data_IF_158175842314
#
_entry.id   IF_158175842314
#
_cell.length_a   1.000
_cell.length_b   1.000
_cell.length_c   1.000
_cell.angle_alpha   90.00
_cell.angle_beta   90.00
_cell.angle_gamma   90.00
#
_symmetry.space_group_name_H-M   'P 1'
#
loop_
_entity.id
_entity.type
_entity.pdbx_description
1 polymer ?
#
# COMPACT_ATOMS: atom_id res chain seq x y z
N UNK A 1 -9.43 17.71 1.71
CA UNK A 1 -8.26 18.39 1.85
C UNK A 1 -7.08 17.50 1.17
N UNK A 2 -6.08 18.25 0.83
CA UNK A 2 -4.99 18.42 -0.06
C UNK A 2 -5.22 17.54 -1.35
N UNK A 3 -6.42 17.97 -2.29
CA UNK A 3 -6.99 17.20 -3.53
C UNK A 3 -6.74 15.33 -2.95
N UNK A 4 -7.25 14.77 -2.11
CA UNK A 4 -7.22 13.73 -1.72
C UNK A 4 -6.00 12.84 -1.67
N UNK A 5 -4.37 13.59 -1.40
CA UNK A 5 -3.45 12.91 -0.99
C UNK A 5 -3.43 12.36 0.22
N UNK A 6 -4.33 12.93 1.10
CA UNK A 6 -4.17 12.36 2.53
C UNK A 6 -5.69 11.64 2.87
N UNK A 7 -6.36 10.61 1.99
CA UNK A 7 -7.54 9.79 2.05
C UNK A 7 -7.43 8.95 2.67
N UNK A 8 -6.17 7.88 2.82
CA UNK A 8 -6.28 6.67 3.48
C UNK A 8 -4.71 6.72 4.21
N UNK A 9 -4.26 7.72 4.53
CA UNK A 9 -3.28 8.29 5.51
C UNK A 9 -4.01 8.45 6.64
N UNK A 10 -4.83 7.53 7.54
CA UNK A 10 -5.59 8.03 8.87
C UNK A 10 -5.02 6.57 9.88
N UNK A 11 -4.86 7.24 10.84
CA UNK A 11 -4.65 6.04 12.04
C UNK A 11 -6.29 5.39 12.43
N UNK A 12 -7.03 5.67 11.88
CA UNK A 12 -8.27 4.48 11.93
C UNK A 12 -8.02 3.27 10.36
N UNK A 13 -7.54 3.89 9.43
CA UNK A 13 -7.07 2.44 8.33
C UNK A 13 -6.08 1.93 9.06
N UNK A 14 -5.04 2.74 9.33
CA UNK A 14 -3.95 1.91 9.75
C UNK A 14 -3.85 1.45 10.87
N UNK A 15 -4.67 1.63 12.03
CA UNK A 15 -4.89 0.72 12.97
C UNK A 15 -5.26 -0.70 13.20
N UNK A 16 -6.48 -0.39 12.15
CA UNK A 16 -7.32 -1.89 11.49
C UNK A 16 -6.01 -2.64 10.92
N UNK A 17 -5.28 -2.32 10.25
CA UNK A 17 -3.87 -2.75 9.42
C UNK A 17 -2.95 -3.70 10.39
N UNK A 18 -2.43 -2.81 11.09
CA UNK A 18 -1.47 -2.68 11.77
C UNK A 18 -1.40 -3.27 13.16
N UNK A 19 -2.96 -3.12 14.06
CA UNK A 19 -3.08 -4.39 15.46
C UNK A 19 -2.56 -5.54 15.25
N UNK A 20 -1.71 -5.90 16.43
CA UNK A 20 -1.18 -7.27 16.03
C UNK A 20 -2.17 -7.70 17.34
N UNK A 21 -2.66 -8.98 16.55
CA UNK A 21 -3.88 -9.44 16.73
C UNK A 21 -3.38 -10.71 18.71
N UNK A 22 -2.31 -10.69 18.29
CA UNK A 22 -1.35 -11.76 19.60
C UNK A 22 -1.46 -10.75 20.67
N UNK A 23 -1.53 -9.35 20.48
CA UNK A 23 -1.26 -8.88 21.82
C UNK A 23 -2.35 -8.19 21.94
N UNK A 24 -2.85 -8.05 23.20
CA UNK A 24 -4.09 -7.53 24.31
C UNK A 24 -3.66 -6.27 24.23
N UNK A 25 -2.82 -5.54 24.49
CA UNK A 25 -2.73 -4.76 24.36
C UNK A 25 -3.36 -3.49 22.98
N UNK A 26 -2.49 -4.11 22.40
CA UNK A 26 -3.40 -3.91 20.58
C UNK A 26 -4.72 -3.54 20.28
N UNK A 27 -4.98 -5.14 20.77
CA UNK A 27 -6.78 -4.92 21.00
C UNK A 27 -7.36 -4.04 21.46
N UNK A 28 -7.12 -4.24 22.56
CA UNK A 28 -7.97 -2.73 23.25
C UNK A 28 -7.99 -1.65 22.91
N UNK A 29 -6.57 -1.11 22.22
CA UNK A 29 -6.45 -0.03 22.05
C UNK A 29 -7.34 0.38 20.72
N UNK A 30 -7.47 -0.59 19.98
CA UNK A 30 -8.24 -0.53 18.58
C UNK A 30 -9.40 -0.62 19.26
N UNK A 31 -10.06 -1.04 20.15
CA UNK A 31 -11.70 -1.32 20.40
C UNK A 31 -11.99 0.14 21.47
N UNK A 32 -10.95 0.58 21.93
CA UNK A 32 -11.25 1.73 22.51
C UNK A 32 -11.41 2.88 21.91
N UNK A 33 -11.00 3.35 20.47
CA UNK A 33 -10.96 4.16 19.52
C UNK A 33 -11.91 3.76 18.12
N UNK A 34 -12.88 2.92 18.66
CA UNK A 34 -13.89 2.05 17.56
C UNK A 34 -12.68 1.98 15.97
N UNK A 35 -12.14 0.88 15.99
CA UNK A 35 -11.53 0.50 15.06
C UNK A 35 -11.79 -0.75 14.80
N UNK A 36 -12.08 -0.53 13.60
CA UNK A 36 -12.37 -2.99 13.26
C UNK A 36 -10.84 -3.22 12.37
N UNK A 37 -10.45 -4.17 12.92
CA UNK A 37 -9.21 -4.83 12.34
C UNK A 37 -9.57 -5.24 11.03
N UNK A 38 -8.72 -5.36 10.06
CA UNK A 38 -8.85 -5.31 8.51
C UNK A 38 -7.89 -6.66 8.24
N UNK A 39 -8.49 -7.59 7.32
CA UNK A 39 -8.23 -8.79 7.60
C UNK A 39 -7.57 -8.82 5.85
N UNK A 40 -8.00 -8.33 5.08
CA UNK A 40 -7.45 -8.15 3.65
C UNK A 40 -7.34 -6.83 3.26
N UNK A 41 -5.98 -6.31 2.01
CA UNK A 41 -5.73 -5.15 1.84
C UNK A 41 -5.57 -5.23 0.22
N UNK A 42 -6.45 -4.93 -0.61
CA UNK A 42 -5.88 -4.66 -2.12
C UNK A 42 -5.85 -3.56 -2.69
N UNK A 43 -4.65 -3.19 -3.07
CA UNK A 43 -4.12 -1.78 -3.44
C UNK A 43 -3.39 -2.08 -4.87
N UNK A 44 -3.66 -1.61 -5.79
CA UNK A 44 -2.83 -1.47 -7.07
C UNK A 44 -2.00 -0.01 -6.79
N UNK A 45 -0.70 0.07 -7.22
CA UNK A 45 -0.57 1.84 -7.47
C UNK A 45 -0.69 2.05 -8.59
N UNK A 46 -0.85 3.73 -8.60
CA UNK A 46 -0.65 4.29 -10.11
C UNK A 46 0.48 4.09 -11.20
N UNK A 47 0.17 4.00 -12.35
CA UNK A 47 1.05 3.63 -13.58
C UNK A 47 2.33 4.54 -13.02
N UNK A 48 3.10 4.53 -12.59
CA UNK A 48 4.23 5.84 -12.45
C UNK A 48 5.17 5.34 -13.69
N UNK A 49 5.45 4.03 -14.43
CA UNK A 49 6.66 3.78 -15.54
C UNK A 49 5.76 4.17 -16.33
N UNK A 50 4.55 4.08 -17.15
CA UNK A 50 3.89 4.38 -17.82
C UNK A 50 3.48 5.60 -18.20
N UNK A 51 3.70 6.83 -16.52
CA UNK A 51 3.19 8.06 -16.83
C UNK A 51 3.92 8.79 -15.27
N UNK A 52 5.45 9.13 -15.55
CA UNK A 52 6.28 9.74 -14.56
C UNK A 52 6.39 11.06 -14.49
N UNK A 53 6.08 11.53 -12.83
CA UNK A 53 5.71 13.05 -12.41
C UNK A 53 5.53 13.02 -11.17
N UNK A 54 5.94 14.13 -11.15
CA UNK A 54 5.83 14.62 -9.37
C UNK A 54 4.39 13.88 -8.75
N UNK A 55 3.53 14.49 -9.38
CA UNK A 55 1.69 14.27 -9.20
C UNK A 55 1.64 12.94 -9.17
N UNK A 56 1.82 11.97 -9.74
CA UNK A 56 1.54 10.55 -10.02
C UNK A 56 2.67 9.67 -8.86
N UNK A 57 3.23 10.36 -8.40
CA UNK A 57 3.91 9.88 -6.96
C UNK A 57 2.74 9.30 -5.70
N UNK A 58 2.23 8.40 -5.58
CA UNK A 58 1.48 7.70 -4.55
C UNK A 58 2.50 7.91 -3.41
N UNK A 59 1.53 8.53 -2.19
CA UNK A 59 2.02 7.89 -1.18
C UNK A 59 1.44 7.54 0.01
N UNK A 60 0.06 7.45 -0.59
CA UNK A 60 -0.95 6.08 0.20
C UNK A 60 -1.22 4.88 -0.34
N UNK A 61 -0.66 4.64 -1.06
CA UNK A 61 -0.84 3.25 -2.06
C UNK A 61 0.66 2.15 -1.15
N UNK A 62 1.90 2.78 -1.44
CA UNK A 62 2.88 2.26 -1.11
C UNK A 62 2.87 2.05 0.62
N UNK A 63 1.82 3.15 1.39
CA UNK A 63 2.02 2.90 3.05
C UNK A 63 1.03 1.72 3.29
N UNK A 64 -0.20 1.29 2.74
CA UNK A 64 -0.75 0.64 3.07
C UNK A 64 -0.47 -0.79 2.72
N UNK A 65 0.53 -1.28 1.19
CA UNK A 65 0.72 -2.36 1.11
C UNK A 65 1.64 -2.61 2.44
N UNK A 66 2.76 -2.46 2.43
CA UNK A 66 3.96 -2.04 3.29
C UNK A 66 3.14 -2.42 4.66
N UNK A 67 2.11 -1.65 5.10
CA UNK A 67 1.81 -1.59 6.46
C UNK A 67 0.60 -3.17 6.10
N UNK A 68 0.05 -3.86 5.38
CA UNK A 68 -0.36 -4.93 5.33
C UNK A 68 0.64 -5.82 5.32
N UNK A 69 1.36 -5.84 4.25
CA UNK A 69 2.86 -7.28 4.12
C UNK A 69 3.25 -6.99 5.01
N UNK A 70 3.95 -5.72 6.26
CA UNK A 70 4.39 -6.34 7.80
C UNK A 70 3.62 -6.90 8.54
N UNK A 71 2.17 -6.86 8.51
CA UNK A 71 1.36 -7.60 9.47
C UNK A 71 0.84 -9.02 9.05
N UNK A 72 1.34 -9.35 7.77
CA UNK A 72 1.17 -11.04 7.44
C UNK A 72 0.79 -11.58 8.48
N UNK A 73 1.24 -12.06 9.80
CA UNK A 73 0.45 -12.85 10.30
C UNK A 73 -0.69 -13.24 10.37
N UNK A 74 -1.51 -12.00 10.07
CA UNK A 74 -3.16 -11.51 10.39
C UNK A 74 -3.95 -10.89 8.95
N UNK A 75 -3.03 -10.18 8.16
CA UNK A 75 -3.64 -9.67 7.25
C UNK A 75 -3.08 -10.19 5.99
N UNK A 76 -3.57 -9.98 4.77
CA UNK A 76 -3.53 -10.80 3.54
C UNK A 76 -3.22 -9.13 2.69
N UNK A 77 -2.57 -9.67 1.88
CA UNK A 77 -2.35 -7.96 0.88
C UNK A 77 -2.33 -8.95 -0.32
N UNK A 78 -2.80 -7.98 -1.42
CA UNK A 78 -3.14 -8.30 -2.88
C UNK A 78 -2.65 -6.83 -3.49
N UNK A 79 -1.78 -7.13 -4.46
CA UNK A 79 -1.06 -5.76 -5.36
C UNK A 79 -1.39 -6.18 -6.51
N UNK A 80 -1.94 -7.46 -6.90
CA UNK A 80 -2.17 -7.80 -8.42
C UNK A 80 -3.14 -8.89 -8.82
N UNK A 81 -3.88 -8.78 -9.50
CA UNK A 81 -5.20 -9.09 -9.89
C UNK A 81 -5.26 -10.55 -10.28
N UNK A 82 -4.16 -10.90 -10.50
CA UNK A 82 -3.65 -12.54 -11.03
C UNK A 82 -3.89 -13.48 -10.13
N UNK A 83 -3.42 -12.76 -8.53
CA UNK A 83 -3.44 -13.60 -7.43
C UNK A 83 -5.09 -13.81 -6.63
N UNK A 84 -5.96 -13.47 -7.35
CA UNK A 84 -7.59 -13.59 -6.50
C UNK A 84 -8.22 -14.22 -6.40
N UNK A 85 -7.68 -15.06 -8.11
CA UNK A 85 -8.87 -16.33 -7.83
C UNK A 85 -8.33 -17.22 -6.62
N UNK A 86 -6.56 -17.58 -6.57
CA UNK A 86 -6.93 -18.48 -5.59
C UNK A 86 -6.67 -18.15 -4.11
N UNK A 87 -6.69 -16.27 -3.91
CA UNK A 87 -7.29 -16.44 -2.74
C UNK A 87 -9.02 -16.26 -2.38
N UNK A 88 -8.97 -16.24 -3.13
CA UNK A 88 -10.37 -16.32 -3.16
C UNK A 88 -11.10 -17.13 -3.03
N UNK A 89 -10.68 -18.72 -3.55
CA UNK A 89 -10.73 -20.38 -3.58
C UNK A 89 -10.25 -20.81 -2.02
N UNK A 90 -9.62 -19.75 -1.34
CA UNK A 90 -8.89 -20.44 -0.28
C UNK A 90 -9.76 -19.92 0.92
N UNK A 91 -10.64 -18.12 0.69
CA UNK A 91 -11.17 -17.63 1.73
C UNK A 91 -12.90 -18.66 1.42
N UNK A 92 -13.24 -19.20 0.52
CA UNK A 92 -14.33 -20.03 0.45
C UNK A 92 -14.18 -21.47 1.13
N UNK A 93 -12.87 -21.83 0.82
CA UNK A 93 -12.59 -23.02 1.36
C UNK A 93 -12.66 -23.34 2.63
N UNK A 94 -11.91 -22.48 3.36
CA UNK A 94 -11.39 -22.31 4.89
C UNK A 94 -12.06 -20.82 5.20
N UNK A 95 -12.63 -20.08 4.87
CA UNK A 95 -12.34 -18.53 5.69
C UNK A 95 -11.43 -18.04 5.90
N UNK A 96 -9.98 -18.60 5.48
CA UNK A 96 -8.61 -18.20 5.58
C UNK A 96 -8.15 -18.37 5.03
N UNK A 97 -6.81 -17.60 4.76
CA UNK A 97 -6.18 -18.04 3.57
C UNK A 97 -4.54 -17.84 4.33
N UNK A 98 -3.83 -19.32 4.07
CA UNK A 98 -2.86 -20.18 4.83
C UNK A 98 -1.31 -19.37 4.68
N UNK A 99 -1.07 -19.08 6.51
CA UNK A 99 0.01 -18.35 6.37
C UNK A 99 1.39 -18.26 5.25
N UNK A 100 1.43 -19.55 4.78
CA UNK A 100 2.53 -19.48 3.83
C UNK A 100 1.99 -18.45 2.84
N UNK A 101 0.79 -18.59 2.17
CA UNK A 101 0.47 -17.97 0.95
C UNK A 101 0.45 -16.12 1.51
N UNK A 102 0.08 -15.93 2.77
CA UNK A 102 0.07 -14.64 3.20
C UNK A 102 1.33 -14.23 3.30
N UNK A 103 2.58 -14.82 3.48
CA UNK A 103 4.06 -14.56 3.82
C UNK A 103 4.47 -14.49 2.29
N UNK A 104 3.95 -15.41 1.45
CA UNK A 104 4.58 -15.25 -0.03
C UNK A 104 3.77 -13.76 -0.89
N UNK A 105 2.70 -14.07 -0.44
CA UNK A 105 2.42 -12.38 -1.29
C UNK A 105 2.81 -11.38 -0.48
N UNK A 106 3.47 -11.33 1.50
CA UNK A 106 4.27 -10.35 1.56
C UNK A 106 4.97 -9.66 1.16
N UNK A 107 6.06 -10.80 0.42
CA UNK A 107 6.93 -10.66 0.09
C UNK A 107 7.10 -10.03 -1.79
N UNK A 108 5.80 -10.42 -2.11
CA UNK A 108 5.57 -10.09 -3.54
C UNK A 108 5.33 -8.55 -3.28
N UNK A 109 4.43 -8.18 -1.95
CA UNK A 109 4.26 -7.08 -2.03
C UNK A 109 5.09 -6.25 -1.42
N UNK A 110 6.73 -6.24 -0.75
CA UNK A 110 7.46 -5.58 -0.75
C UNK A 110 8.37 -5.42 -2.14
N UNK A 111 8.63 -6.36 -2.80
CA UNK A 111 9.15 -6.36 -4.02
C UNK A 111 8.27 -5.60 -4.72
N UNK A 112 7.17 -5.51 -5.07
CA UNK A 112 6.24 -4.59 -5.80
C UNK A 112 6.56 -3.34 -5.40
N UNK A 113 6.62 -2.48 -4.04
CA UNK A 113 6.97 -1.02 -3.44
C UNK A 113 8.84 -1.15 -3.70
N UNK A 114 9.29 -2.32 -3.71
CA UNK A 114 10.94 -1.75 -3.66
C UNK A 114 11.01 -1.06 -5.65
N UNK A 115 10.32 -2.10 -6.45
CA UNK A 115 10.42 -2.25 -7.62
C UNK A 115 9.91 -0.24 -8.25
N UNK A 116 8.65 0.13 -7.71
CA UNK A 116 8.14 1.00 -8.04
C UNK A 116 8.69 2.50 -7.14
N UNK A 117 9.55 2.46 -5.94
CA UNK A 117 10.44 2.93 -5.39
C UNK A 117 12.09 3.64 -6.09
N UNK A 118 12.08 2.32 -7.12
CA UNK A 118 13.42 2.00 -8.02
C UNK A 118 13.22 2.91 -9.36
N UNK A 119 11.82 2.98 -9.67
CA UNK A 119 11.58 3.79 -10.76
C UNK A 119 10.85 5.46 -10.53
N UNK A 120 10.40 6.07 -9.33
CA UNK A 120 10.95 6.69 -8.71
C UNK A 120 12.38 7.28 -9.01
N UNK A 121 13.06 6.95 -8.52
CA UNK A 121 14.39 7.29 -8.04
C UNK A 121 15.58 7.26 -9.43
N UNK A 122 14.95 6.35 -10.27
CA UNK A 122 15.56 6.25 -11.64
C UNK A 122 14.77 7.93 -12.56
N UNK A 123 13.84 8.55 -12.15
CA UNK A 123 13.03 9.46 -13.03
C UNK A 123 13.61 10.57 -12.29
N UNK A 124 13.66 10.55 -10.97
CA UNK A 124 14.49 11.72 -10.62
C UNK A 124 16.10 11.77 -10.54
N UNK A 125 16.62 10.81 -10.72
CA UNK A 125 18.27 10.91 -11.46
C UNK A 125 18.30 11.56 -12.55
N UNK A 126 16.98 11.05 -13.43
CA UNK A 126 17.18 11.63 -15.06
C UNK A 126 17.19 13.32 -15.19
N UNK A 127 15.67 13.35 -14.46
CA UNK A 127 15.54 14.62 -14.51
C UNK A 127 17.08 15.63 -13.53
N UNK A 128 17.63 15.17 -12.82
CA UNK A 128 18.73 16.18 -12.28
C UNK A 128 19.79 16.11 -13.48
N UNK A 129 20.06 14.76 -14.25
CA UNK A 129 20.56 14.86 -15.08
C UNK A 129 20.44 16.21 -16.81
N UNK A 130 19.05 15.47 -17.06
CA UNK A 130 18.49 16.76 -17.52
C UNK A 130 18.97 18.00 -17.43
N UNK A 131 18.48 18.80 -16.29
CA UNK A 131 18.25 19.68 -15.70
C UNK A 131 17.12 20.62 -15.90
N UNK A 132 15.98 19.74 -16.24
CA UNK A 132 14.92 19.92 -16.55
C UNK A 132 14.07 19.85 -14.92
N UNK A 133 13.10 20.90 -14.78
CA UNK A 133 12.27 20.99 -13.39
C UNK A 133 11.24 19.91 -13.49
N UNK A 134 11.47 19.48 -12.05
CA UNK A 134 10.31 18.39 -12.05
C UNK A 134 9.00 18.77 -11.76
N UNK A 135 8.59 20.13 -11.47
CA UNK A 135 7.53 20.90 -10.99
C UNK A 135 6.97 21.59 -12.26
N UNK A 136 5.68 21.05 -12.52
CA UNK A 136 5.03 21.99 -14.02
C UNK A 136 5.45 23.23 -13.91
N UNK A 137 5.87 23.32 -14.81
CA UNK A 137 6.32 25.21 -15.37
C UNK A 137 4.40 25.98 -14.29
N UNK A 138 4.61 27.07 -13.52
CA UNK A 138 2.93 27.19 -13.29
C UNK A 138 2.19 27.84 -14.37
N UNK A 139 1.60 27.36 -14.80
CA UNK A 139 0.28 27.93 -15.43
C UNK A 139 0.57 29.51 -14.84
N UNK A 140 0.91 30.33 -15.43
CA UNK A 140 1.03 31.72 -14.69
C UNK A 140 -0.70 31.92 -15.94
N UNK A 141 -1.69 32.06 -15.02
CA UNK A 141 -2.66 31.75 -15.61
C UNK A 141 -3.73 31.66 -14.66
N UNK A 142 -4.42 32.16 -13.74
CA UNK A 142 -5.16 32.68 -13.29
C UNK A 142 -5.22 33.09 -11.34
#
# INVERSE_FOLDING_TARGET
MLDGRLKTLHPRVFGGILANRTKLDHMQAIAEYNIAPIDLVVVNLYDFLGNPGIETIDIGGPSLIRAAAKNCASVTVLTDPKDYDEVIAHLFATDEVPEEKRVALALKAFEYTALYDAAISKWLRDKIRSGESIFPLNDASH
#
